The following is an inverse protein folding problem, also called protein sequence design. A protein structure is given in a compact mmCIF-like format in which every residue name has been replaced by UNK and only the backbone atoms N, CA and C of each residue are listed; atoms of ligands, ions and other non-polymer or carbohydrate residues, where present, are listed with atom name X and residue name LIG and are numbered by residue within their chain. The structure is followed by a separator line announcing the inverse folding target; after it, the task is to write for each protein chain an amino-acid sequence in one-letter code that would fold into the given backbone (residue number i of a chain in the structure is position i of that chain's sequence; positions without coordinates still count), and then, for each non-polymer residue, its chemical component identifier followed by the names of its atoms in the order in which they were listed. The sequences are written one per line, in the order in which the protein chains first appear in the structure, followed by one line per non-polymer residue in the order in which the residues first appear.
data_IF_631111315831
#
_entry.id   IF_631111315831
#
_cell.length_a   1.000
_cell.length_b   1.000
_cell.length_c   1.000
_cell.angle_alpha   90.00
_cell.angle_beta   90.00
_cell.angle_gamma   90.00
#
_symmetry.space_group_name_H-M   'P 1'
#
loop_
_entity.id
_entity.type
_entity.pdbx_description
1 polymer ?
#
# COMPACT_ATOMS: atom_id res chain seq x y z
N UNK A 1 46.43 56.88 -3.48
CA UNK A 1 46.65 56.47 -2.69
C UNK A 1 45.69 55.75 -2.60
N UNK A 2 45.45 54.33 -2.28
CA UNK A 2 44.38 53.28 -2.52
C UNK A 2 43.39 52.96 -1.42
N UNK A 3 42.10 53.18 -2.45
CA UNK A 3 40.59 52.95 -1.90
C UNK A 3 40.34 51.51 -1.25
N UNK A 4 40.62 51.05 0.24
CA UNK A 4 40.22 49.38 0.57
C UNK A 4 39.61 49.51 1.67
N UNK A 5 38.34 48.72 0.90
CA UNK A 5 36.96 48.47 2.27
C UNK A 5 36.14 47.43 0.87
N UNK A 6 36.26 46.68 0.54
CA UNK A 6 36.52 45.30 0.83
C UNK A 6 35.03 44.99 1.85
N UNK A 7 34.08 44.92 1.37
CA UNK A 7 33.30 43.62 1.83
C UNK A 7 33.65 43.01 2.80
N UNK A 8 33.00 43.21 3.58
CA UNK A 8 32.45 42.10 4.80
C UNK A 8 30.86 42.06 5.06
N UNK A 9 29.99 41.59 4.18
CA UNK A 9 28.45 41.02 4.83
C UNK A 9 28.41 39.84 3.75
N UNK A 10 28.90 38.64 4.58
CA UNK A 10 28.30 37.33 3.87
C UNK A 10 28.82 36.18 5.11
N UNK A 11 27.94 35.62 5.50
CA UNK A 11 27.39 34.50 6.42
C UNK A 11 26.95 34.48 7.32
N UNK A 12 25.34 34.94 7.53
CA UNK A 12 24.96 34.04 8.91
C UNK A 12 23.93 33.52 8.05
N UNK A 13 24.24 32.55 7.48
CA UNK A 13 23.37 31.33 6.87
C UNK A 13 22.94 30.55 8.81
N UNK A 14 21.97 31.26 8.87
CA UNK A 14 20.70 30.56 9.79
C UNK A 14 20.21 28.90 9.08
N UNK A 15 21.32 28.34 9.78
CA UNK A 15 20.71 26.80 9.74
C UNK A 15 19.86 26.91 10.71
N UNK A 16 18.56 26.54 10.04
CA UNK A 16 17.46 26.16 10.45
C UNK A 16 17.08 24.69 10.82
N UNK A 17 16.68 23.86 11.49
CA UNK A 17 16.51 22.60 12.07
C UNK A 17 15.54 22.50 11.00
N UNK A 18 15.81 21.61 9.71
CA UNK A 18 14.70 20.82 8.75
C UNK A 18 14.01 20.05 9.57
N UNK A 19 13.12 20.17 10.24
CA UNK A 19 12.43 19.54 11.13
C UNK A 19 11.64 18.34 10.10
N UNK A 20 12.51 17.26 9.94
CA UNK A 20 12.13 15.98 9.38
C UNK A 20 10.10 15.69 9.77
N UNK A 21 9.49 16.25 8.75
CA UNK A 21 8.36 15.90 9.45
C UNK A 21 8.17 14.30 9.71
N UNK A 22 7.87 13.44 10.48
CA UNK A 22 7.50 12.27 10.53
C UNK A 22 6.58 11.68 9.97
N UNK A 23 6.73 11.01 9.04
CA UNK A 23 6.36 10.42 7.83
C UNK A 23 5.06 9.71 8.58
N UNK A 24 3.81 9.82 8.61
CA UNK A 24 2.32 8.79 8.86
C UNK A 24 2.88 7.16 8.89
N UNK A 25 1.99 7.13 9.91
CA UNK A 25 2.44 5.21 9.99
C UNK A 25 1.61 4.69 8.68
N UNK A 26 0.82 5.43 7.95
CA UNK A 26 -0.14 4.73 6.78
C UNK A 26 1.18 5.29 5.46
N UNK A 27 1.54 6.39 5.42
CA UNK A 27 2.88 6.46 4.73
C UNK A 27 3.70 5.64 4.37
N UNK A 28 4.76 5.41 5.87
CA UNK A 28 5.33 4.58 6.17
C UNK A 28 5.01 2.74 5.77
N UNK A 29 3.87 2.51 5.60
CA UNK A 29 3.07 1.32 5.04
C UNK A 29 3.33 1.03 3.59
N UNK A 30 2.48 2.12 2.83
CA UNK A 30 2.72 2.63 1.71
C UNK A 30 4.24 2.30 0.95
N UNK A 31 4.97 3.04 2.07
CA UNK A 31 6.33 2.99 1.07
C UNK A 31 6.45 1.61 0.93
N UNK A 32 6.43 0.63 2.51
CA UNK A 32 7.33 -0.62 2.45
C UNK A 32 6.60 -1.21 1.76
N UNK A 33 5.20 -1.20 1.28
CA UNK A 33 4.31 -2.51 0.21
C UNK A 33 5.31 -1.83 -1.23
N UNK A 34 5.19 -0.50 -1.36
CA UNK A 34 6.06 -0.49 -2.72
C UNK A 34 7.07 -1.11 -2.88
N UNK A 35 8.22 -0.84 -2.04
CA UNK A 35 9.67 -1.22 -1.58
C UNK A 35 9.46 -2.67 -2.10
N UNK A 36 8.93 -3.51 -1.25
CA UNK A 36 8.54 -4.98 -1.41
C UNK A 36 7.92 -5.13 -3.16
N UNK A 37 7.05 -4.69 -3.50
CA UNK A 37 6.61 -4.41 -4.57
C UNK A 37 7.68 -4.80 -5.61
N UNK A 38 8.38 -3.53 -5.86
CA UNK A 38 9.47 -3.00 -7.06
C UNK A 38 11.01 -4.38 -6.85
N UNK A 39 11.00 -4.47 -5.44
CA UNK A 39 11.64 -5.84 -5.16
C UNK A 39 11.21 -7.26 -5.73
N UNK A 40 10.09 -7.38 -6.10
CA UNK A 40 9.62 -8.37 -6.44
C UNK A 40 9.36 -8.45 -7.78
N UNK A 41 9.00 -6.89 -8.33
CA UNK A 41 8.91 -6.71 -9.61
C UNK A 41 9.35 -7.63 -10.73
N UNK A 42 11.02 -7.89 -11.12
CA UNK A 42 11.73 -8.84 -12.06
C UNK A 42 11.00 -10.29 -12.40
N UNK A 43 10.07 -10.38 -10.82
CA UNK A 43 9.78 -12.12 -10.78
C UNK A 43 8.07 -12.44 -11.11
N UNK A 44 7.11 -11.35 -10.91
CA UNK A 44 5.89 -11.11 -11.29
C UNK A 44 5.48 -11.43 -12.92
N UNK A 45 6.42 -11.39 -13.91
CA UNK A 45 5.37 -11.42 -15.19
C UNK A 45 4.46 -10.38 -15.24
N UNK A 46 4.09 -10.62 -16.79
CA UNK A 46 3.19 -9.78 -16.55
C UNK A 46 1.86 -9.40 -15.80
N UNK A 47 0.87 -10.65 -15.57
CA UNK A 47 0.19 -11.55 -14.77
C UNK A 47 0.13 -12.14 -13.87
N UNK A 48 -0.21 -11.72 -12.62
CA UNK A 48 -0.21 -12.81 -11.55
C UNK A 48 -1.63 -13.05 -10.80
N UNK A 49 -2.42 -14.26 -10.80
CA UNK A 49 -3.88 -14.57 -10.61
C UNK A 49 -4.77 -13.81 -11.10
N UNK A 50 -4.81 -13.29 -12.20
CA UNK A 50 -5.64 -12.08 -12.35
C UNK A 50 -5.68 -10.80 -12.67
N UNK A 51 -4.15 -10.63 -11.62
CA UNK A 51 -3.78 -9.37 -11.47
C UNK A 51 -2.54 -8.78 -12.49
N UNK A 52 -3.02 -7.81 -13.26
CA UNK A 52 -1.86 -6.88 -14.19
C UNK A 52 -1.16 -6.48 -13.57
N UNK A 53 0.26 -6.59 -13.55
CA UNK A 53 1.50 -6.36 -12.85
C UNK A 53 1.35 -4.75 -13.09
N UNK A 54 1.29 -4.35 -14.25
CA UNK A 54 1.60 -2.73 -14.80
C UNK A 54 0.19 -2.13 -13.72
N UNK A 55 -0.92 -2.43 -13.85
CA UNK A 55 -2.03 -1.92 -13.35
C UNK A 55 -2.17 -1.72 -11.65
N UNK A 56 -1.57 -2.91 -11.23
CA UNK A 56 -1.14 -3.31 -10.06
C UNK A 56 -0.28 -2.17 -9.17
N UNK A 57 1.00 -2.08 -10.52
CA UNK A 57 1.58 -0.98 -10.32
C UNK A 57 1.10 0.70 -10.17
N UNK A 58 0.80 0.87 -10.91
CA UNK A 58 -0.14 2.17 -11.02
C UNK A 58 -0.81 2.51 -9.47
N UNK A 59 -1.67 1.72 -9.28
CA UNK A 59 -2.54 1.72 -8.43
C UNK A 59 -1.72 1.83 -6.65
N UNK A 60 -0.88 0.90 -6.81
CA UNK A 60 -0.05 1.45 -5.94
C UNK A 60 0.87 2.14 -5.58
N UNK A 61 1.38 2.95 -6.53
CA UNK A 61 2.46 4.31 -6.66
C UNK A 61 1.71 5.72 -6.72
N UNK A 62 0.81 5.31 -8.04
CA UNK A 62 0.29 6.40 -8.49
C UNK A 62 -1.67 6.83 -8.24
N UNK A 63 -1.40 5.60 -7.02
CA UNK A 63 -2.89 5.48 -6.68
C UNK A 63 -4.52 5.83 -8.16
N UNK A 64 -3.84 5.63 -9.30
CA UNK A 64 -4.64 5.75 -10.29
C UNK A 64 -4.23 4.78 -11.38
N UNK A 65 -5.03 4.00 -11.76
CA UNK A 65 -5.24 2.71 -12.58
C UNK A 65 -6.29 2.49 -13.60
N UNK A 66 -6.14 1.73 -14.62
CA UNK A 66 -7.08 1.16 -15.35
C UNK A 66 -7.64 -0.14 -15.05
N UNK A 67 -8.90 -0.24 -14.51
CA UNK A 67 -8.96 -1.47 -14.30
C UNK A 67 -9.80 -2.22 -14.84
N UNK A 68 -9.03 -3.53 -15.96
CA UNK A 68 -10.38 -4.87 -16.29
C UNK A 68 -11.35 -4.85 -15.57
N UNK A 69 -11.40 -5.29 -14.34
CA UNK A 69 -12.63 -5.70 -13.39
C UNK A 69 -13.81 -4.69 -13.66
N UNK A 70 -13.37 -3.60 -13.65
CA UNK A 70 -14.28 -2.40 -12.82
C UNK A 70 -14.72 -1.80 -14.69
N UNK A 71 -13.63 -1.82 -15.75
CA UNK A 71 -13.84 -1.46 -17.02
C UNK A 71 -13.76 -0.07 -17.45
N UNK A 72 -13.35 0.62 -16.49
CA UNK A 72 -13.09 1.87 -16.02
C UNK A 72 -11.85 2.44 -15.94
N UNK A 73 -11.28 3.62 -15.57
CA UNK A 73 -10.10 4.18 -14.42
C UNK A 73 -10.41 4.59 -13.66
N UNK A 74 -9.48 4.30 -12.36
CA UNK A 74 -10.09 3.88 -11.18
C UNK A 74 -9.06 4.80 -10.20
N UNK A 75 -9.49 5.82 -9.37
CA UNK A 75 -8.68 6.62 -8.63
C UNK A 75 -8.48 6.23 -6.89
N UNK A 76 -7.90 5.61 -6.57
CA UNK A 76 -8.06 5.08 -5.21
C UNK A 76 -7.43 6.05 -4.08
N UNK A 77 -8.78 6.30 -3.35
CA UNK A 77 -8.54 7.57 -2.13
C UNK A 77 -8.56 6.93 -0.91
N UNK A 78 -7.27 7.36 -0.56
CA UNK A 78 -6.63 6.77 1.22
C UNK A 78 -7.65 7.50 2.20
N UNK A 79 -8.40 6.92 2.86
CA UNK A 79 -8.67 8.11 4.37
C UNK A 79 -8.72 7.48 5.05
N UNK A 80 -7.98 8.09 6.59
CA UNK A 80 -7.80 7.27 7.65
C UNK A 80 -9.22 8.03 8.70
N UNK A 81 -9.77 6.73 9.05
CA UNK A 81 -11.73 6.81 10.02
C UNK A 81 -10.62 7.18 11.16
N UNK A 82 -11.44 8.43 11.62
CA UNK A 82 -11.35 9.02 12.60
C UNK A 82 -12.10 8.01 13.79
N UNK A 83 -12.90 7.56 13.84
CA UNK A 83 -13.62 6.18 15.44
C UNK A 83 -13.97 4.60 14.65
N UNK A 84 -13.92 4.19 15.18
CA UNK A 84 -14.92 2.72 14.98
C UNK A 84 -16.13 2.78 14.57
N UNK A 85 -16.00 2.89 13.10
CA UNK A 85 -17.26 2.58 12.24
C UNK A 85 -17.54 0.77 12.12
N UNK A 86 -18.49 0.55 11.98
CA UNK A 86 -18.87 -0.63 11.37
C UNK A 86 -17.98 -1.60 10.67
N UNK A 87 -17.42 -0.82 9.98
CA UNK A 87 -16.18 -1.46 9.28
C UNK A 87 -15.12 -2.00 9.61
N UNK A 88 -14.37 -0.17 10.38
CA UNK A 88 -13.56 -0.15 10.93
C UNK A 88 -13.68 -1.45 12.69
N UNK A 89 -14.96 -1.82 13.13
CA UNK A 89 -14.71 -2.71 14.28
C UNK A 89 -14.25 -4.44 13.67
N UNK A 90 -14.14 -4.61 12.32
CA UNK A 90 -13.36 -6.11 12.54
C UNK A 90 -12.52 -5.85 11.29
N UNK A 91 -11.81 -4.65 10.88
CA UNK A 91 -10.68 -4.79 10.29
C UNK A 91 -9.72 -3.87 10.41
N UNK A 92 -8.49 -4.08 9.79
CA UNK A 92 -7.19 -2.44 10.12
C UNK A 92 -7.04 -1.62 8.93
N UNK A 93 -7.86 -2.18 7.88
CA UNK A 93 -8.26 -1.30 6.35
C UNK A 93 -9.35 -2.08 5.78
N UNK A 94 -10.42 -1.68 5.16
CA UNK A 94 -11.16 -1.87 3.87
C UNK A 94 -10.78 -0.94 2.70
N UNK A 95 -11.42 -1.76 1.54
CA UNK A 95 -12.34 -1.09 0.46
C UNK A 95 -13.58 -1.14 0.15
N UNK A 96 -14.30 0.26 0.19
CA UNK A 96 -15.47 0.36 -0.13
C UNK A 96 -15.51 -0.21 -1.64
N UNK A 97 -16.04 -1.09 -1.80
CA UNK A 97 -16.16 -1.98 -3.35
C UNK A 97 -17.95 -1.57 -3.66
N UNK A 98 -18.33 -1.81 -4.95
CA UNK A 98 -17.50 -1.08 -5.85
C UNK A 98 -17.27 0.18 -6.09
N UNK A 99 -16.20 0.44 -6.96
CA UNK A 99 -15.76 1.74 -6.93
C UNK A 99 -17.57 2.41 -7.37
N UNK A 100 -16.99 4.13 -6.56
CA UNK A 100 -18.42 4.96 -6.52
C UNK A 100 -17.71 6.10 -7.51
N UNK A 101 -18.21 6.53 -8.52
CA UNK A 101 -17.94 7.52 -9.64
C UNK A 101 -16.45 7.56 -9.89
N UNK A 102 -16.10 6.25 -10.24
CA UNK A 102 -14.42 5.99 -11.08
C UNK A 102 -13.35 6.31 -9.64
N UNK A 103 -14.38 6.10 -8.05
CA UNK A 103 -13.05 6.26 -7.24
C UNK A 103 -13.47 4.83 -6.20
N UNK A 104 -12.39 3.93 -6.08
CA UNK A 104 -12.06 3.04 -4.73
C UNK A 104 -11.75 4.16 -3.43
N UNK A 105 -12.30 3.00 -2.23
CA UNK A 105 -11.80 4.25 -1.04
C UNK A 105 -11.21 3.36 -0.33
N UNK A 106 -9.94 3.31 0.04
CA UNK A 106 -9.51 2.63 1.38
C UNK A 106 -9.16 2.90 2.25
N UNK A 107 -9.75 2.54 3.47
CA UNK A 107 -10.52 3.46 4.59
C UNK A 107 -9.35 2.72 5.60
N UNK A 108 -8.46 3.40 5.97
CA UNK A 108 -6.99 3.14 6.99
C UNK A 108 -7.86 2.87 8.70
N UNK A 109 -8.22 1.86 9.48
CA UNK A 109 -8.85 2.08 10.44
C UNK A 109 -7.82 2.04 11.86
N UNK A 110 -8.51 2.42 12.76
CA UNK A 110 -7.78 3.01 13.79
C UNK A 110 -6.25 1.42 14.66
N UNK A 111 -7.32 0.57 14.18
CA UNK A 111 -6.72 -0.71 14.30
C UNK A 111 -5.35 -0.60 13.76
N UNK A 112 -5.03 -0.18 12.58
CA UNK A 112 -4.20 -0.55 11.83
C UNK A 112 -2.68 0.58 12.49
N UNK A 113 -3.14 1.30 13.23
CA UNK A 113 -2.45 2.15 14.08
C UNK A 113 -1.56 1.50 15.40
N UNK A 114 -2.76 0.74 15.88
CA UNK A 114 -2.11 0.23 16.84
C UNK A 114 -1.87 -1.66 16.72
N UNK A 115 -0.90 -1.32 17.57
CA UNK A 115 0.06 -3.17 17.40
C UNK A 115 0.23 -3.34 15.93
N UNK A 116 0.77 -4.70 15.56
CA UNK A 116 1.01 -5.32 14.77
C UNK A 116 2.65 -4.67 14.07
N UNK A 117 3.76 -5.41 13.69
CA UNK A 117 4.75 -5.43 12.87
C UNK A 117 4.60 -4.17 11.61
N UNK A 118 5.36 -3.74 11.29
CA UNK A 118 5.59 -2.70 9.88
C UNK A 118 5.09 -4.23 8.66
N UNK A 119 5.89 -5.24 8.67
CA UNK A 119 5.48 -5.81 7.53
C UNK A 119 3.98 -6.70 7.28
N UNK A 120 3.02 -6.46 8.64
CA UNK A 120 1.74 -6.90 8.79
C UNK A 120 0.78 -5.56 8.25
N UNK A 121 1.34 -4.08 8.17
CA UNK A 121 0.95 -3.02 8.01
C UNK A 121 0.90 -3.25 6.27
N UNK A 122 2.34 -3.32 6.03
CA UNK A 122 2.86 -3.43 4.77
C UNK A 122 2.13 -4.98 3.88
N UNK A 123 1.43 -5.42 4.47
CA UNK A 123 0.90 -7.20 4.24
C UNK A 123 -0.91 -6.05 3.56
N UNK A 124 -0.84 -5.46 5.23
CA UNK A 124 -2.60 -5.08 4.74
C UNK A 124 -2.74 -4.27 3.39
N UNK A 125 -1.78 -3.42 3.08
CA UNK A 125 -1.62 -2.36 2.11
C UNK A 125 -1.65 -3.01 0.77
N UNK A 126 -0.90 -4.33 0.61
CA UNK A 126 -0.33 -5.14 -0.44
C UNK A 126 -2.09 -5.58 -1.02
N UNK A 127 -2.85 -6.23 0.02
CA UNK A 127 -3.67 -7.07 0.16
C UNK A 127 -4.91 -6.47 -0.10
N UNK A 128 -4.96 -4.89 0.46
CA UNK A 128 -6.12 -3.73 -0.14
C UNK A 128 -6.44 -3.16 -1.20
N UNK A 129 -4.76 -3.13 -1.85
CA UNK A 129 -4.85 -2.66 -3.19
C UNK A 129 -5.49 -3.55 -4.34
N UNK A 130 -4.98 -4.89 -4.20
CA UNK A 130 -5.59 -6.27 -4.88
C UNK A 130 -7.30 -5.84 -4.79
N UNK A 131 -8.34 -5.44 -3.83
CA UNK A 131 -9.32 -5.44 -4.10
C UNK A 131 -9.82 -4.22 -4.62
N UNK A 132 -8.76 -3.20 -5.05
CA UNK A 132 -9.18 -1.90 -5.57
C UNK A 132 -8.96 -2.59 -7.09
N UNK A 133 -8.03 -2.87 -7.47
CA UNK A 133 -7.49 -3.60 -8.90
C UNK A 133 -8.57 -4.63 -9.26
N UNK A 134 -8.69 -5.38 -8.15
CA UNK A 134 -9.31 -6.69 -8.89
C UNK A 134 -10.58 -7.33 -8.81
N UNK A 135 -11.37 -6.48 -7.74
CA UNK A 135 -12.56 -7.26 -6.70
C UNK A 135 -12.51 -7.80 -5.52
N UNK A 136 -13.68 -8.50 -5.46
CA UNK A 136 -13.58 -8.86 -3.80
C UNK A 136 -12.95 -9.84 -3.08
N UNK A 137 -12.50 -10.71 -4.45
CA UNK A 137 -11.77 -12.01 -3.68
C UNK A 137 -10.71 -12.11 -2.77
N UNK A 138 -11.03 -12.56 -1.32
CA UNK A 138 -10.39 -12.61 -0.35
C UNK A 138 -9.39 -13.34 -0.55
N UNK A 139 -9.29 -14.52 -1.28
CA UNK A 139 -8.09 -15.82 -1.25
C UNK A 139 -7.37 -14.88 -2.60
N UNK A 140 -7.51 -14.56 -3.39
CA UNK A 140 -6.90 -13.74 -4.28
C UNK A 140 -6.30 -12.48 -3.60
N UNK A 141 -6.28 -11.87 -3.01
CA UNK A 141 -5.97 -10.52 -2.50
C UNK A 141 -4.65 -10.90 -1.56
N UNK A 142 -5.01 -11.76 -0.89
CA UNK A 142 -4.00 -12.51 0.23
C UNK A 142 -3.16 -13.09 -0.45
N UNK A 143 -3.28 -14.25 -1.52
CA UNK A 143 -2.17 -15.11 -2.45
C UNK A 143 -1.45 -14.17 -3.32
N UNK A 144 -1.82 -12.94 -3.85
CA UNK A 144 -0.98 -12.12 -4.13
C UNK A 144 -0.22 -11.44 -3.33
N UNK A 145 -0.49 -11.21 -2.49
CA UNK A 145 -0.13 -10.17 -1.50
C UNK A 145 1.43 -10.76 -0.97
N UNK A 146 1.04 -12.41 -0.29
CA UNK A 146 1.89 -13.29 0.03
C UNK A 146 3.09 -13.24 -1.07
N UNK A 147 2.38 -13.74 -2.27
CA UNK A 147 3.52 -14.14 -3.26
C UNK A 147 4.36 -12.84 -3.67
N UNK A 148 4.33 -11.91 -3.63
CA UNK A 148 4.62 -10.56 -3.21
C UNK A 148 6.10 -10.37 -2.73
N UNK A 149 5.91 -11.04 -1.09
CA UNK A 149 6.51 -10.55 0.20
C UNK A 149 7.59 -12.43 -0.10
N UNK A 150 6.94 -13.10 -0.71
CA UNK A 150 7.85 -13.99 -0.98
C UNK A 150 8.93 -14.11 -2.16
N UNK A 151 8.66 -13.52 -3.55
CA UNK A 151 9.87 -13.02 -4.39
C UNK A 151 10.34 -11.55 -3.60
N UNK A 152 9.93 -10.95 -2.86
CA UNK A 152 10.83 -9.61 -2.70
C UNK A 152 11.68 -10.04 -1.55
N UNK A 153 11.58 -10.90 -0.73
CA UNK A 153 11.97 -11.60 0.69
C UNK A 153 12.81 -13.02 0.86
N UNK A 154 12.03 -14.08 0.22
CA UNK A 154 12.89 -15.56 0.22
C UNK A 154 11.18 -16.01 1.40
N UNK A 155 10.74 -14.69 2.23
CA UNK A 155 9.42 -15.10 2.81
C UNK A 155 8.54 -14.59 3.14
N UNK A 156 7.61 -15.20 3.08
CA UNK A 156 6.04 -14.73 4.03
C UNK A 156 5.19 -14.52 5.03
N UNK A 157 4.58 -13.09 5.84
CA UNK A 157 3.91 -13.17 6.74
C UNK A 157 2.88 -14.58 7.06
N UNK A 158 3.05 -15.06 7.43
CA UNK A 158 2.14 -16.36 7.96
C UNK A 158 0.53 -16.02 8.77
N UNK A 159 -0.20 -16.09 7.08
CA UNK A 159 -1.17 -15.84 7.37
C UNK A 159 -2.44 -16.87 7.31
N UNK A 160 -2.12 -18.48 7.69
CA UNK A 160 -2.78 -19.21 8.15
C UNK A 160 -4.01 -19.19 8.75
N UNK A 161 -4.17 -18.57 9.89
CA UNK A 161 -5.43 -18.38 10.46
C UNK A 161 -6.03 -17.89 9.60
N UNK A 162 -5.92 -16.57 9.10
CA UNK A 162 -6.65 -15.68 8.19
C UNK A 162 -7.40 -16.63 6.66
N UNK A 163 -6.29 -17.64 6.34
CA UNK A 163 -6.44 -18.17 5.37
C UNK A 163 -7.58 -19.35 5.28
N UNK A 164 -7.51 -20.15 6.34
CA UNK A 164 -8.65 -20.95 7.30
C UNK A 164 -9.72 -20.23 7.34
N UNK A 165 -10.32 -18.95 7.97
CA UNK A 165 -11.34 -18.38 8.57
C UNK A 165 -11.99 -17.86 7.11
N UNK A 166 -11.33 -17.86 5.57
CA UNK A 166 -11.64 -17.29 4.93
C UNK A 166 -12.33 -18.16 3.80
N UNK A 167 -12.14 -19.45 3.98
CA UNK A 167 -11.96 -21.34 3.05
C UNK A 167 -11.27 -20.89 2.10
N UNK A 168 -10.39 -20.66 2.09
CA UNK A 168 -9.57 -20.43 0.74
C UNK A 168 -8.58 -21.58 0.33
N UNK A 169 -8.56 -22.87 0.97
CA UNK A 169 -8.46 -24.03 0.91
C UNK A 169 -9.03 -25.12 -0.21
N UNK A 170 -10.63 -24.40 -0.78
CA UNK A 170 -11.26 -24.83 -1.42
C UNK A 170 -10.77 -23.74 -2.93
N UNK A 171 -10.18 -22.69 -3.12
CA UNK A 171 -10.06 -21.32 -3.85
C UNK A 171 -9.31 -22.18 -4.90
N UNK A 172 -9.29 -21.27 -5.90
CA UNK A 172 -8.06 -21.41 -6.93
C UNK A 172 -6.76 -20.70 -6.99
N UNK A 173 -6.28 -20.18 -5.74
CA UNK A 173 -6.01 -19.32 -5.43
C UNK A 173 -4.65 -20.10 -4.54
N UNK A 174 -3.20 -20.14 -4.15
CA UNK A 174 -2.48 -20.91 -3.39
C UNK A 174 -1.65 -19.83 -2.84
N UNK A 175 -1.28 -20.41 -1.73
CA UNK A 175 0.04 -19.46 -0.70
C UNK A 175 1.38 -20.04 -1.74
N UNK A 176 2.76 -19.02 -1.26
CA UNK A 176 3.46 -19.47 -1.85
C UNK A 176 4.27 -20.70 -1.25
#
# INVERSE_FOLDING_TARGET
MPSRLIVALLLFMVVMPLSASATSTTERAFDAAIALFEKALPGLGAEMSGVATATYRDALTLRRFRSAHWGDAVDLRITDAASESAGCARFAAYVDLPPRNGTATLTVCPRFHRDGSDALRALTILHEVVHAVAGPDECRAMAFAAAIEQRATGRFTDVGGYWRANSCQASPYALP
#
